data_IF_537095834765
#
_entry.id   IF_537095834765
#
_cell.length_a   1.000
_cell.length_b   1.000
_cell.length_c   1.000
_cell.angle_alpha   90.00
_cell.angle_beta   90.00
_cell.angle_gamma   90.00
#
_symmetry.space_group_name_H-M   'P 1'
#
loop_
_entity.id
_entity.type
_entity.pdbx_description
1 polymer ?
#
# COMPACT_ATOMS: atom_id res chain seq x y z
N UNK A 1 -11.22 -10.14 0.44
CA UNK A 1 -9.70 -9.52 0.10
C UNK A 1 -10.68 -8.23 -1.01
N UNK A 2 -10.30 -7.12 -0.76
CA UNK A 2 -11.67 -6.25 -1.65
C UNK A 2 -10.35 -4.44 -2.15
N UNK A 3 -10.53 -4.24 -2.83
CA UNK A 3 -10.08 -3.51 -3.42
C UNK A 3 -11.62 -1.94 -3.97
N UNK A 4 -11.18 -0.95 -3.42
CA UNK A 4 -12.84 0.16 -3.38
C UNK A 4 -11.20 1.33 -4.07
N UNK A 5 -10.44 1.19 -4.87
CA UNK A 5 -10.21 2.32 -5.50
C UNK A 5 -10.62 2.86 -6.87
N UNK A 6 -10.92 3.90 -7.21
CA UNK A 6 -11.68 4.44 -8.44
C UNK A 6 -10.46 4.14 -9.70
N UNK A 7 -10.61 3.82 -10.91
CA UNK A 7 -9.71 3.48 -12.15
C UNK A 7 -8.37 4.77 -12.33
N UNK A 8 -7.36 4.37 -12.21
CA UNK A 8 -6.45 5.48 -12.72
C UNK A 8 -4.90 5.03 -11.77
N UNK A 9 -4.30 5.56 -11.93
CA UNK A 9 -2.92 5.47 -11.22
C UNK A 9 -2.86 4.83 -9.69
N UNK A 10 -3.69 5.46 -8.82
CA UNK A 10 -3.85 4.90 -7.36
C UNK A 10 -4.75 3.20 -8.08
N UNK A 11 -5.31 2.62 -8.42
CA UNK A 11 -5.81 1.63 -8.77
C UNK A 11 -4.49 0.88 -8.62
N UNK A 12 -4.07 0.84 -9.92
CA UNK A 12 -2.63 0.39 -10.04
C UNK A 12 -1.51 0.09 -9.12
N UNK A 13 -1.46 1.07 -8.15
CA UNK A 13 -1.38 0.63 -6.76
C UNK A 13 -1.33 0.32 -6.34
N UNK A 14 -2.81 0.38 -6.04
CA UNK A 14 -3.53 -0.74 -5.21
C UNK A 14 -3.86 -2.33 -5.38
N UNK A 15 -3.84 -2.72 -6.66
CA UNK A 15 -4.00 -3.52 -7.77
C UNK A 15 -2.72 -4.41 -7.14
N UNK A 16 -1.60 -3.78 -7.58
CA UNK A 16 0.13 -4.41 -7.08
C UNK A 16 0.12 -4.89 -5.67
N UNK A 17 -0.18 -3.66 -5.10
CA UNK A 17 0.04 -3.95 -3.71
C UNK A 17 -1.22 -5.46 -2.69
N UNK A 18 -2.49 -5.37 -3.35
CA UNK A 18 -3.02 -6.75 -3.36
C UNK A 18 -2.76 -7.86 -3.66
N UNK A 19 -2.09 -7.56 -5.02
CA UNK A 19 -1.57 -9.02 -5.63
C UNK A 19 0.10 -9.80 -4.45
N UNK A 20 0.86 -8.60 -4.21
CA UNK A 20 1.71 -8.64 -2.81
C UNK A 20 0.87 -9.27 -1.64
N UNK A 21 -0.23 -8.97 -0.76
CA UNK A 21 -1.06 -9.35 0.13
C UNK A 21 -1.23 -10.63 -0.03
N UNK A 22 -2.17 -11.21 -1.55
CA UNK A 22 -2.62 -12.21 -1.86
C UNK A 22 -1.66 -13.22 -1.95
N UNK A 23 -0.16 -12.93 -2.14
CA UNK A 23 1.22 -13.87 -2.22
C UNK A 23 1.28 -14.12 -0.99
N UNK A 24 1.62 -13.22 -0.01
CA UNK A 24 1.60 -13.53 1.00
C UNK A 24 0.46 -14.26 2.51
N UNK A 25 -0.70 -14.43 1.65
CA UNK A 25 -2.08 -14.98 2.10
C UNK A 25 -2.63 -13.99 3.27
N UNK A 26 -2.08 -12.61 3.26
CA UNK A 26 -2.69 -12.07 3.78
C UNK A 26 -4.12 -11.39 3.57
N UNK A 27 -4.77 -11.07 4.78
CA UNK A 27 -6.55 -10.70 3.85
C UNK A 27 -6.07 -9.40 4.11
N UNK A 28 -6.90 -8.44 3.02
CA UNK A 28 -6.54 -7.21 2.94
C UNK A 28 -8.03 -6.44 2.26
N UNK A 29 -7.79 -4.95 2.79
CA UNK A 29 -9.05 -4.24 2.16
C UNK A 29 -8.11 -2.85 1.58
N UNK A 30 -8.44 -2.29 0.88
CA UNK A 30 -7.78 -1.24 0.01
C UNK A 30 -8.57 -0.38 -0.30
N UNK A 31 -8.53 1.03 0.33
CA UNK A 31 -9.64 1.76 -0.17
C UNK A 31 -8.89 3.17 -0.64
N UNK A 32 -9.80 4.20 -0.93
CA UNK A 32 -9.11 5.33 -1.78
C UNK A 32 -10.12 6.71 -0.53
N UNK A 33 -9.44 7.27 0.30
CA UNK A 33 -10.21 8.40 0.72
C UNK A 33 -10.25 9.48 0.47
N UNK A 34 -10.75 10.40 0.56
CA UNK A 34 -11.99 11.64 -0.20
C UNK A 34 -10.41 12.32 -0.47
N UNK A 35 -9.41 12.22 0.21
CA UNK A 35 -8.15 13.40 0.29
C UNK A 35 -6.79 12.46 -0.75
N UNK A 36 -7.35 11.45 -1.52
CA UNK A 36 -6.82 10.63 -2.32
C UNK A 36 -5.29 9.82 -2.28
N UNK A 37 -5.70 9.79 -0.47
CA UNK A 37 -4.76 8.58 0.43
C UNK A 37 -5.55 7.36 0.26
N UNK A 38 -4.34 6.30 0.15
CA UNK A 38 -5.13 4.94 -0.19
C UNK A 38 -4.92 4.00 1.60
N UNK A 39 -5.97 4.06 1.94
CA UNK A 39 -6.00 3.36 3.28
C UNK A 39 -5.83 1.38 2.93
N UNK A 40 -4.82 0.95 4.08
CA UNK A 40 -4.55 -0.36 3.67
C UNK A 40 -5.12 -1.52 4.92
N UNK A 41 -5.94 -1.93 5.17
CA UNK A 41 -6.52 -2.55 6.07
C UNK A 41 -5.88 -4.07 6.01
N UNK A 42 -5.01 -4.35 6.87
CA UNK A 42 -4.60 -5.92 6.78
C UNK A 42 -4.89 -6.79 8.10
N UNK A 43 -5.43 -8.41 8.04
CA UNK A 43 -5.41 -9.04 8.55
C UNK A 43 -4.47 -10.42 8.60
N UNK A 44 -3.72 -10.42 9.68
CA UNK A 44 -3.04 -11.32 9.60
C UNK A 44 -2.54 -11.88 10.30
N UNK A 45 -3.15 -13.02 10.72
CA UNK A 45 -2.81 -13.53 11.77
C UNK A 45 -3.97 -13.59 12.99
N UNK A 46 -5.05 -12.90 12.76
CA UNK A 46 -6.10 -12.23 13.94
C UNK A 46 -6.09 -11.14 14.31
N UNK A 47 -4.89 -10.41 13.86
CA UNK A 47 -4.14 -9.04 14.38
C UNK A 47 -5.00 -8.35 13.38
N UNK A 48 -5.59 -7.15 13.24
CA UNK A 48 -6.31 -5.90 12.31
C UNK A 48 -4.77 -5.39 12.22
N UNK A 49 -4.59 -4.69 11.62
CA UNK A 49 -3.43 -3.79 11.45
C UNK A 49 -4.18 -2.91 9.92
N UNK A 50 -4.02 -1.21 10.24
CA UNK A 50 -4.25 -0.34 8.96
C UNK A 50 -3.10 0.69 8.83
N UNK A 51 -2.75 0.48 7.73
CA UNK A 51 -1.71 1.69 7.08
C UNK A 51 -2.21 2.66 6.05
N UNK A 52 -2.17 4.09 6.58
CA UNK A 52 -2.62 4.88 5.61
C UNK A 52 -1.31 4.97 4.53
N UNK A 53 -1.97 5.18 3.34
CA UNK A 53 -0.59 5.51 2.71
C UNK A 53 -0.83 6.85 1.87
N UNK A 54 0.04 7.75 2.09
CA UNK A 54 0.14 9.02 1.42
C UNK A 54 1.28 9.16 0.56
N UNK A 55 0.71 9.45 -0.49
CA UNK A 55 1.51 10.02 -1.53
C UNK A 55 2.16 11.61 -1.75
N UNK A 56 3.31 11.57 -1.60
CA UNK A 56 4.40 13.18 -1.81
C UNK A 56 3.73 13.35 -3.60
N UNK A 57 3.36 14.98 -3.89
CA UNK A 57 2.87 15.18 -4.89
C UNK A 57 3.83 15.12 -5.96
N UNK A 58 4.85 15.31 -5.62
CA UNK A 58 6.15 15.31 -6.17
C UNK A 58 6.38 13.72 -6.92
N UNK A 59 6.79 13.09 -6.33
CA UNK A 59 6.50 11.16 -5.96
C UNK A 59 5.45 10.72 -6.84
N UNK A 60 4.09 11.39 -6.59
CA UNK A 60 3.31 10.90 -7.29
C UNK A 60 3.55 11.02 -9.34
N UNK A 61 3.58 12.75 -8.97
CA UNK A 61 3.65 12.94 -10.68
C UNK A 61 4.99 12.17 -10.97
N UNK A 62 5.87 11.89 -10.72
CA UNK A 62 7.18 11.05 -10.85
C UNK A 62 6.63 9.56 -11.51
N UNK A 63 6.19 9.26 -10.43
CA UNK A 63 5.11 7.71 -10.91
C UNK A 63 3.92 8.09 -12.13
N UNK A 64 3.44 8.40 -12.21
CA UNK A 64 2.70 9.05 -13.01
C UNK A 64 3.63 9.00 -14.79
N UNK A 65 5.02 9.52 -14.51
CA UNK A 65 5.57 9.71 -16.01
C UNK A 65 6.17 8.09 -16.06
N UNK A 66 6.35 7.56 -15.19
CA UNK A 66 6.96 6.13 -15.29
C UNK A 66 6.41 5.31 -16.32
N UNK A 67 7.31 4.22 -17.04
CA UNK A 67 7.03 3.32 -17.81
C UNK A 67 5.94 1.87 -16.65
N UNK A 68 5.53 1.37 -17.73
CA UNK A 68 4.67 0.16 -17.08
C UNK A 68 5.49 -0.70 -16.32
N UNK A 69 6.78 -0.68 -16.57
CA UNK A 69 7.81 -1.78 -15.97
C UNK A 69 8.12 -0.99 -14.68
N UNK A 70 8.68 -0.10 -15.03
CA UNK A 70 8.66 0.73 -13.67
C UNK A 70 7.91 1.14 -12.58
N UNK A 71 6.75 1.24 -12.59
CA UNK A 71 5.26 1.03 -12.02
C UNK A 71 4.86 -0.06 -11.73
N UNK A 72 5.26 -1.21 -12.50
CA UNK A 72 5.21 -2.71 -12.02
C UNK A 72 6.13 -2.92 -10.34
N UNK A 73 7.72 -2.18 -10.70
CA UNK A 73 8.61 -2.57 -9.64
C UNK A 73 8.42 -1.42 -8.28
N UNK A 74 7.90 -0.21 -8.43
CA UNK A 74 7.62 0.60 -7.44
C UNK A 74 7.11 0.16 -6.01
N UNK A 75 5.67 -0.86 -6.11
CA UNK A 75 4.98 -1.29 -5.11
C UNK A 75 5.64 -2.40 -4.39
N UNK A 76 6.86 -2.91 -4.79
CA UNK A 76 7.89 -3.92 -4.20
C UNK A 76 8.78 -3.46 -3.04
N UNK A 77 8.83 -1.94 -3.20
CA UNK A 77 9.69 -1.16 -2.38
C UNK A 77 8.26 -1.13 -0.97
N UNK A 78 7.17 -0.68 -1.24
CA UNK A 78 5.87 -0.33 -0.16
C UNK A 78 6.06 -1.64 0.45
N UNK A 79 5.77 -2.75 -0.08
CA UNK A 79 6.06 -4.32 0.49
C UNK A 79 6.85 -4.25 1.51
N UNK A 80 8.25 -4.05 0.68
CA UNK A 80 9.47 -4.28 1.86
C UNK A 80 9.63 -3.26 3.12
N UNK A 81 8.91 -2.31 2.77
CA UNK A 81 8.28 -1.11 4.26
C UNK A 81 7.48 -2.05 5.09
N UNK A 82 6.09 -2.61 4.41
CA UNK A 82 5.20 -3.53 5.02
C UNK A 82 5.81 -4.33 5.87
N UNK A 83 6.78 -4.91 5.86
CA UNK A 83 7.77 -6.71 6.07
C UNK A 83 8.22 -5.73 7.42
N UNK A 84 9.26 -4.51 7.02
CA UNK A 84 9.85 -3.78 8.04
C UNK A 84 8.97 -3.23 9.58
N UNK A 85 7.65 -3.00 8.83
CA UNK A 85 6.65 -2.53 10.07
C UNK A 85 6.27 -3.98 10.67
N UNK A 86 6.31 -4.64 10.40
CA UNK A 86 5.78 -6.28 10.98
C UNK A 86 7.05 -6.93 11.86
N UNK A 87 7.95 -6.47 11.24
CA UNK A 87 9.16 -7.37 11.78
C UNK A 87 9.68 -6.18 12.88
N UNK A 88 9.51 -4.87 13.37
CA UNK A 88 9.71 -4.01 14.49
C UNK A 88 8.80 -4.00 15.59
N UNK A 89 7.31 -4.46 15.55
CA UNK A 89 6.85 -4.62 16.77
C UNK A 89 6.24 -6.16 17.02
N UNK A 90 7.07 -6.65 18.20
CA UNK A 90 5.49 -7.47 19.37
C UNK A 90 4.68 -6.77 19.95
N UNK A 91 3.19 -6.55 19.02
CA UNK A 91 1.77 -6.20 19.85
C UNK A 91 1.29 -5.65 19.25
N UNK A 92 -0.06 -6.14 18.72
CA UNK A 92 -1.22 -5.60 18.65
C UNK A 92 -1.88 -3.92 18.33
N UNK A 93 -0.97 -3.36 17.83
CA UNK A 93 -1.63 -2.20 16.94
C UNK A 93 -0.55 -2.02 16.16
N UNK A 94 -0.55 -2.42 15.03
CA UNK A 94 -0.04 -2.33 13.90
C UNK A 94 -1.58 -1.07 12.86
N UNK A 95 -0.89 0.06 13.52
CA UNK A 95 -1.89 1.68 13.34
C UNK A 95 -0.35 2.30 12.44
N UNK A 96 -0.59 2.89 11.81
CA UNK A 96 0.95 3.78 11.44
C UNK A 96 0.50 4.73 9.97
N UNK A 97 0.94 5.65 9.65
CA UNK A 97 1.00 6.31 8.45
C UNK A 97 1.85 6.29 7.74
N UNK A 98 2.03 5.81 6.57
CA UNK A 98 3.32 5.54 5.73
C UNK A 98 3.56 6.67 4.18
N UNK A 99 4.29 7.60 4.71
CA UNK A 99 4.49 8.83 3.52
C UNK A 99 5.31 8.28 2.67
N UNK A 100 5.21 7.98 0.96
CA UNK A 100 5.68 7.58 -0.07
C UNK A 100 6.21 9.14 -0.63
N UNK A 101 7.62 9.47 0.56
CA UNK A 101 8.45 10.24 -0.48
C UNK A 101 9.35 10.16 -1.95
N UNK A 102 9.47 8.82 -2.10
CA UNK A 102 9.69 8.39 -3.22
C UNK A 102 9.54 6.91 -3.67
N UNK A 103 9.22 6.20 -4.47
CA UNK A 103 9.21 5.28 -4.96
C UNK A 103 10.52 4.45 -5.21
#
# INVERSE_FOLDING_TARGET
>A
MTIAVMPGDGRDIAETLGRYFEAQRVAFRIEELSNGMLYIGVDADGQRASVAVSFDDAAFDAYRQWDVVQKRHSPTRIAVEFEKLRQRRNTTALAGDFRINRF
#
